data_IF_608957005293
#
_entry.id   IF_608957005293
#
_cell.length_a   1.000
_cell.length_b   1.000
_cell.length_c   1.000
_cell.angle_alpha   90.00
_cell.angle_beta   90.00
_cell.angle_gamma   90.00
#
_symmetry.space_group_name_H-M   'P 1'
#
loop_
_entity.id
_entity.type
_entity.pdbx_description
1 polymer ?
#
# COMPACT_ATOMS: atom_id res chain seq x y z
N UNK A 1 1.26 1.94 -1.30
CA UNK A 1 2.86 1.93 -1.68
C UNK A 1 3.66 3.91 -1.18
N UNK A 2 3.82 3.69 -0.07
CA UNK A 2 4.89 4.35 0.71
C UNK A 2 6.42 4.60 -0.72
N UNK A 3 6.40 5.12 -1.57
CA UNK A 3 7.99 5.44 -2.73
C UNK A 3 8.72 5.85 -2.40
N UNK A 4 9.55 5.43 -1.90
CA UNK A 4 10.78 6.34 -1.37
C UNK A 4 11.19 5.74 -0.46
N UNK A 5 11.49 4.75 0.09
CA UNK A 5 12.01 3.91 1.42
C UNK A 5 11.65 4.98 2.53
N UNK A 6 10.23 4.75 3.16
CA UNK A 6 9.95 5.47 4.37
C UNK A 6 10.89 5.24 5.31
N UNK A 7 11.15 6.18 6.91
CA UNK A 7 11.93 5.86 7.35
C UNK A 7 10.61 5.02 9.05
N UNK A 8 11.08 3.45 9.08
CA UNK A 8 10.23 3.08 9.80
C UNK A 8 10.63 3.12 11.10
N UNK A 9 11.62 3.42 11.32
CA UNK A 9 11.92 4.00 12.67
C UNK A 9 11.45 5.23 13.11
N UNK A 10 11.23 5.99 12.72
CA UNK A 10 10.15 7.50 12.62
C UNK A 10 9.40 7.18 12.70
N UNK A 11 8.40 6.13 11.97
CA UNK A 11 6.83 6.12 11.59
C UNK A 11 6.56 4.71 13.07
N UNK A 12 7.20 3.73 12.97
CA UNK A 12 6.91 2.89 14.48
C UNK A 12 8.64 3.55 15.28
N UNK A 13 8.56 3.99 16.39
CA UNK A 13 9.06 4.91 17.15
C UNK A 13 9.46 3.40 17.89
N UNK A 14 10.79 3.04 18.13
CA UNK A 14 11.29 2.37 19.49
C UNK A 14 11.76 3.09 20.73
N UNK A 15 10.95 4.13 20.71
CA UNK A 15 11.27 4.69 22.03
C UNK A 15 12.20 4.05 23.52
N UNK A 16 11.54 2.45 23.79
CA UNK A 16 11.97 2.00 24.26
C UNK A 16 13.66 1.71 24.07
N UNK A 17 14.29 1.76 22.67
CA UNK A 17 15.62 2.10 22.71
C UNK A 17 16.22 2.79 22.48
N UNK A 18 17.40 2.98 23.85
CA UNK A 18 18.22 4.20 23.74
C UNK A 18 18.97 4.41 22.88
N UNK A 19 19.44 3.48 21.46
CA UNK A 19 20.51 3.76 20.86
C UNK A 19 19.46 4.23 19.43
N UNK A 20 18.35 4.50 19.78
CA UNK A 20 17.34 5.73 18.69
C UNK A 20 17.63 7.06 18.86
N UNK A 21 17.52 7.09 19.83
CA UNK A 21 18.49 8.80 20.13
C UNK A 21 19.52 9.25 20.37
N UNK A 22 20.39 8.21 20.38
CA UNK A 22 21.81 8.03 20.16
C UNK A 22 22.15 8.08 18.81
N UNK A 23 21.48 7.51 18.09
CA UNK A 23 22.06 7.98 16.32
C UNK A 23 21.15 8.45 15.85
N UNK A 24 20.36 9.19 16.45
CA UNK A 24 19.32 10.09 15.91
C UNK A 24 18.98 12.03 16.51
N UNK A 25 20.44 12.23 17.04
CA UNK A 25 20.23 13.11 18.08
C UNK A 25 19.31 14.97 17.51
N UNK A 26 19.25 14.77 16.15
CA UNK A 26 18.34 15.66 15.41
C UNK A 26 17.20 15.22 15.20
N UNK A 27 17.11 14.01 14.90
CA UNK A 27 15.83 13.45 13.83
C UNK A 27 14.86 12.76 14.41
N UNK A 28 15.28 12.44 15.92
CA UNK A 28 14.45 11.58 16.63
C UNK A 28 13.50 12.15 17.38
N UNK A 29 12.07 11.52 17.28
CA UNK A 29 10.88 11.87 18.07
C UNK A 29 11.32 11.75 19.53
N UNK A 30 11.09 12.88 19.90
CA UNK A 30 11.20 12.90 21.27
C UNK A 30 10.30 11.74 22.51
N UNK A 31 10.73 11.30 23.55
CA UNK A 31 9.95 10.23 24.48
C UNK A 31 8.97 10.83 24.26
N UNK A 32 8.62 11.78 24.84
CA UNK A 32 7.15 12.68 25.69
C UNK A 32 6.31 12.99 24.55
N UNK A 33 6.48 13.16 23.27
CA UNK A 33 5.95 13.05 22.17
C UNK A 33 5.37 12.26 21.07
N UNK A 34 6.22 10.90 21.73
CA UNK A 34 5.66 9.65 20.82
C UNK A 34 4.73 9.00 21.41
N UNK A 35 3.96 8.33 20.48
CA UNK A 35 2.40 7.95 21.07
C UNK A 35 2.83 6.68 21.31
N UNK A 36 2.79 5.89 22.45
CA UNK A 36 2.85 4.93 23.21
C UNK A 36 2.24 3.66 22.76
N UNK A 37 2.42 2.78 22.49
CA UNK A 37 1.77 1.48 21.87
C UNK A 37 1.90 0.84 22.65
N UNK A 38 2.85 0.24 23.16
CA UNK A 38 3.21 -0.90 24.38
C UNK A 38 4.18 -0.81 24.98
N UNK A 39 4.63 0.37 25.44
CA UNK A 39 5.71 0.70 26.19
C UNK A 39 7.00 0.17 25.59
N UNK A 40 7.42 -0.25 24.63
CA UNK A 40 8.66 -0.24 24.00
C UNK A 40 8.34 0.89 22.06
N UNK A 41 7.42 0.29 21.73
CA UNK A 41 6.99 1.03 20.59
C UNK A 41 5.82 2.15 20.45
N UNK A 42 6.19 3.32 19.69
CA UNK A 42 5.26 4.08 19.63
C UNK A 42 5.08 4.50 18.30
N UNK A 43 3.64 5.42 17.98
CA UNK A 43 3.21 5.75 16.66
C UNK A 43 4.15 7.35 16.45
N UNK A 44 4.48 8.22 15.64
CA UNK A 44 4.62 9.24 15.31
C UNK A 44 3.99 10.30 15.75
N UNK A 45 3.82 11.41 16.35
CA UNK A 45 2.86 12.17 16.51
C UNK A 45 1.58 12.28 15.60
N UNK A 46 2.28 12.34 14.67
CA UNK A 46 1.65 12.80 13.01
C UNK A 46 0.74 12.11 12.55
N UNK A 47 0.60 10.53 13.32
CA UNK A 47 -0.38 9.27 13.90
C UNK A 47 -1.46 9.33 14.17
N UNK A 48 -0.81 10.23 15.01
CA UNK A 48 -2.32 10.44 16.72
C UNK A 48 -3.79 9.71 16.09
N UNK A 49 -4.16 10.31 14.73
CA UNK A 49 -5.59 10.04 14.36
C UNK A 49 -5.52 8.61 14.11
N UNK A 50 -4.73 7.64 13.98
CA UNK A 50 -4.44 6.24 14.01
C UNK A 50 -4.88 5.50 15.06
N UNK A 51 -4.68 6.07 16.48
CA UNK A 51 -4.23 5.69 17.66
C UNK A 51 -5.69 5.22 18.33
N UNK A 52 -6.92 5.33 18.00
CA UNK A 52 -7.96 5.13 18.16
C UNK A 52 -8.42 3.67 18.06
N UNK A 53 -7.89 3.38 16.11
CA UNK A 53 -7.56 2.18 15.25
C UNK A 53 -6.59 1.16 16.16
N UNK A 54 -5.86 1.52 16.33
CA UNK A 54 -4.82 0.24 17.43
C UNK A 54 -5.43 0.10 18.72
N UNK A 55 -5.79 1.31 19.33
CA UNK A 55 -6.79 0.70 20.67
C UNK A 55 -7.78 -0.38 20.59
N UNK A 56 -8.70 -0.05 19.39
CA UNK A 56 -9.98 -1.12 18.69
C UNK A 56 -8.85 -2.31 18.12
N UNK A 57 -7.84 -2.43 18.45
CA UNK A 57 -6.89 -4.05 17.84
C UNK A 57 -7.29 -4.22 16.34
N UNK A 58 -7.98 -2.85 15.14
CA UNK A 58 -7.96 -2.94 14.18
C UNK A 58 -6.68 -2.30 13.36
N UNK A 59 -5.61 -2.18 13.87
CA UNK A 59 -3.81 -1.46 13.21
C UNK A 59 -3.01 -2.42 14.38
N UNK A 60 -2.26 -2.63 13.47
CA UNK A 60 -0.93 -3.32 13.57
C UNK A 60 0.17 -3.04 13.02
N UNK A 61 1.22 -2.91 13.22
CA UNK A 61 2.37 -3.30 12.84
C UNK A 61 3.30 -4.09 13.07
N UNK A 62 4.26 -4.08 11.39
CA UNK A 62 5.43 -5.12 11.46
C UNK A 62 6.70 -4.51 11.35
N UNK A 63 7.03 -4.76 12.03
CA UNK A 63 8.89 -4.07 12.34
C UNK A 63 9.77 -4.91 11.96
N UNK A 64 10.93 -4.38 11.49
CA UNK A 64 12.19 -5.61 10.88
C UNK A 64 11.92 -6.20 9.90
N UNK A 65 10.16 -5.96 8.94
CA UNK A 65 9.81 -6.30 7.46
C UNK A 65 10.82 -5.48 5.92
N UNK A 66 11.34 -6.69 5.66
CA UNK A 66 11.96 -5.79 4.33
C UNK A 66 11.77 -6.94 2.94
N UNK A 67 12.84 -6.60 2.37
CA UNK A 67 13.32 -7.38 0.95
C UNK A 67 14.64 -8.17 1.44
N UNK A 68 15.35 -9.98 1.10
CA UNK A 68 15.74 -10.60 1.74
C UNK A 68 17.41 -10.23 0.69
N UNK A 69 16.59 -9.41 -0.18
CA UNK A 69 17.81 -8.30 -1.05
C UNK A 69 18.37 -7.42 -1.34
N UNK A 70 19.46 -6.87 -0.68
CA UNK A 70 20.50 -5.92 -0.52
C UNK A 70 20.56 -4.77 -1.28
N UNK A 71 19.61 -5.21 -1.89
CA UNK A 71 19.38 -3.87 -3.44
C UNK A 71 19.09 -2.59 -2.76
N UNK A 72 19.78 -1.31 -2.43
CA UNK A 72 19.06 0.26 -2.32
C UNK A 72 19.15 0.77 -3.35
N UNK A 73 18.53 0.50 -4.10
CA UNK A 73 18.33 1.09 -5.52
C UNK A 73 16.73 1.16 -5.84
N UNK A 74 16.28 2.52 -6.03
CA UNK A 74 14.79 2.41 -5.70
C UNK A 74 13.93 2.00 -7.16
N UNK A 75 14.74 1.51 -8.01
CA UNK A 75 14.26 0.56 -9.14
C UNK A 75 14.40 -0.24 -8.84
N UNK A 76 15.37 -0.95 -8.52
CA UNK A 76 15.44 -2.32 -8.21
C UNK A 76 14.18 -2.69 -7.19
N UNK A 77 14.79 -2.07 -5.91
CA UNK A 77 13.53 -2.79 -5.16
C UNK A 77 12.36 -2.42 -5.10
N UNK A 78 11.78 -1.40 -6.19
CA UNK A 78 10.30 -1.32 -5.90
C UNK A 78 9.97 -2.48 -6.88
N UNK A 79 10.66 -2.54 -8.07
CA UNK A 79 10.61 -3.90 -9.24
C UNK A 79 10.48 -5.24 -8.85
N UNK A 80 11.31 -5.41 -7.49
CA UNK A 80 11.21 -6.69 -6.65
C UNK A 80 10.37 -6.61 -5.52
N UNK A 81 9.57 -5.95 -4.93
CA UNK A 81 8.82 -6.18 -3.85
C UNK A 81 7.28 -6.15 -4.81
N UNK A 82 7.02 -5.02 -6.07
CA UNK A 82 5.75 -5.34 -6.97
C UNK A 82 5.79 -6.87 -7.70
N UNK A 83 7.35 -7.13 -8.13
CA UNK A 83 7.42 -8.55 -8.44
C UNK A 83 7.10 -9.46 -7.37
N UNK A 84 7.30 -9.65 -6.48
CA UNK A 84 7.37 -10.34 -5.26
C UNK A 84 8.69 -11.26 -5.25
N UNK A 85 9.61 -10.93 -6.24
CA UNK A 85 10.78 -11.50 -6.69
C UNK A 85 12.01 -11.24 -6.32
N UNK A 86 12.10 -10.85 -5.09
CA UNK A 86 13.60 -10.32 -5.24
C UNK A 86 14.81 -11.38 -6.02
N UNK A 87 15.53 -9.83 -6.57
CA UNK A 87 17.05 -10.15 -7.20
C UNK A 87 16.59 -11.18 -8.46
N UNK A 88 15.40 -10.71 -9.12
CA UNK A 88 15.37 -11.37 -9.93
C UNK A 88 14.42 -9.78 -11.15
N UNK A 89 15.35 -9.72 -12.06
CA UNK A 89 15.04 -8.18 -12.79
C UNK A 89 14.26 -9.26 -14.04
N UNK A 90 14.05 -10.11 -14.52
CA UNK A 90 13.72 -10.32 -15.39
C UNK A 90 11.68 -11.30 -15.62
N UNK A 91 11.88 -11.03 -13.81
CA UNK A 91 10.01 -11.24 -13.77
C UNK A 91 9.24 -10.41 -14.43
N UNK A 92 8.17 -10.40 -15.67
CA UNK A 92 7.37 -9.33 -16.12
C UNK A 92 6.42 -8.89 -15.46
N UNK A 93 5.92 -9.39 -14.49
CA UNK A 93 4.57 -9.57 -14.16
C UNK A 93 4.90 -9.16 -12.12
N UNK A 94 3.26 -8.57 -11.85
CA UNK A 94 3.56 -8.41 -10.58
C UNK A 94 3.05 -9.19 -9.39
N UNK A 95 3.11 -9.77 -8.37
CA UNK A 95 2.61 -10.82 -7.57
C UNK A 95 1.18 -10.40 -7.44
N UNK A 96 0.51 -9.65 -7.98
CA UNK A 96 -1.06 -9.57 -7.61
C UNK A 96 -1.88 -9.51 -8.23
N UNK A 97 -1.14 -9.60 -9.94
CA UNK A 97 -1.78 -10.14 -10.94
C UNK A 97 -2.04 -11.90 -11.30
N UNK A 98 -0.40 -11.73 -11.02
CA UNK A 98 -0.44 -13.26 -10.62
C UNK A 98 -1.33 -14.03 -9.66
N UNK A 99 -1.57 -13.74 -8.56
CA UNK A 99 -2.90 -13.72 -7.75
C UNK A 99 -4.31 -14.07 -8.28
N UNK A 100 -4.44 -12.77 -9.00
CA UNK A 100 -5.47 -12.33 -10.14
C UNK A 100 -5.87 -13.67 -10.96
N UNK A 101 -4.26 -14.55 -11.71
CA UNK A 101 -4.61 -15.62 -12.58
C UNK A 101 -5.37 -16.35 -12.08
N UNK A 102 -4.47 -16.46 -10.85
CA UNK A 102 -4.98 -17.99 -10.32
C UNK A 102 -6.52 -18.00 -9.25
N UNK A 103 -6.98 -17.16 -9.09
CA UNK A 103 -8.20 -17.04 -8.68
C UNK A 103 -8.98 -16.87 -9.30
N UNK A 104 -10.00 -17.62 -8.89
CA UNK A 104 -11.47 -17.36 -9.86
C UNK A 104 -12.66 -16.88 -9.56
N UNK A 105 -12.31 -16.17 -8.36
CA UNK A 105 -13.59 -15.41 -7.63
C UNK A 105 -13.51 -13.88 -8.18
N UNK A 106 -14.84 -13.67 -8.95
CA UNK A 106 -15.02 -12.04 -9.43
C UNK A 106 -14.15 -12.22 -10.69
N UNK A 107 -14.27 -13.11 -11.50
CA UNK A 107 -13.26 -12.65 -12.69
C UNK A 107 -14.53 -11.89 -13.87
N UNK A 108 -15.49 -11.85 -13.57
CA UNK A 108 -16.61 -11.23 -14.57
C UNK A 108 -16.76 -10.03 -14.29
N UNK A 109 -16.10 -9.07 -13.48
CA UNK A 109 -15.86 -7.66 -13.49
C UNK A 109 -14.75 -7.25 -14.02
N UNK A 110 -14.80 -6.10 -14.67
CA UNK A 110 -13.26 -5.43 -14.87
C UNK A 110 -13.02 -4.43 -13.45
N UNK A 111 -13.64 -4.10 -12.19
CA UNK A 111 -12.98 -3.99 -11.42
C UNK A 111 -12.53 -4.72 -10.37
N UNK A 112 -12.11 -5.75 -10.88
CA UNK A 112 -11.51 -7.06 -10.19
C UNK A 112 -10.33 -6.78 -9.34
N UNK A 113 -9.66 -5.87 -10.72
CA UNK A 113 -8.24 -5.40 -9.66
C UNK A 113 -8.01 -3.75 -10.34
N UNK A 114 -8.35 -2.83 -9.58
CA UNK A 114 -7.54 -1.15 -9.78
C UNK A 114 -6.42 -0.97 -8.97
N UNK A 115 -5.63 -0.03 -9.82
CA UNK A 115 -4.23 0.83 -9.54
C UNK A 115 -5.18 2.97 -9.54
N UNK A 116 -4.79 2.86 -8.98
CA UNK A 116 -5.11 4.61 -8.93
C UNK A 116 -4.08 4.93 -8.89
N UNK A 117 -3.83 5.52 -10.23
CA UNK A 117 -2.72 6.35 -10.97
C UNK A 117 -2.79 6.54 -12.35
N UNK A 118 -1.91 7.00 -13.12
CA UNK A 118 -2.22 7.41 -14.70
C UNK A 118 -1.32 6.03 -15.18
N UNK A 119 -0.93 5.01 -14.68
CA UNK A 119 0.16 3.76 -15.62
C UNK A 119 -0.27 2.49 -14.60
N UNK A 120 -0.22 1.78 -15.37
CA UNK A 120 -0.74 0.19 -14.48
C UNK A 120 0.48 0.27 -13.81
N UNK A 121 0.84 0.01 -12.32
CA UNK A 121 2.01 -0.42 -11.64
C UNK A 121 2.23 -1.71 -11.94
N UNK A 122 3.44 -2.17 -11.78
CA UNK A 122 4.11 -3.14 -11.90
C UNK A 122 3.59 -4.68 -10.99
N UNK A 123 3.35 -4.58 -9.90
CA UNK A 123 2.15 -5.31 -8.84
C UNK A 123 1.19 -5.60 -9.02
N UNK A 124 0.12 -5.25 -10.89
CA UNK A 124 -1.01 -5.14 -11.25
C UNK A 124 -0.32 -5.47 -12.66
N UNK A 125 0.59 -5.52 -13.25
CA UNK A 125 1.59 -6.25 -14.94
C UNK A 125 1.55 -7.69 -14.79
N UNK A 126 0.71 -7.86 -15.63
CA UNK A 126 0.54 -9.31 -16.12
C UNK A 126 -0.60 -9.44 -17.63
N UNK A 127 -1.20 -10.97 -17.16
CA UNK A 127 -2.20 -11.38 -18.15
C UNK A 127 -3.58 -11.31 -17.60
N UNK A 128 -3.57 -10.86 -16.23
CA UNK A 128 -5.02 -10.99 -15.67
C UNK A 128 -5.86 -9.82 -15.91
N UNK A 129 -6.78 -9.20 -16.39
CA UNK A 129 -7.53 -7.81 -16.46
C UNK A 129 -7.10 -7.18 -15.41
N UNK A 130 -6.83 -6.22 -15.49
CA UNK A 130 -6.86 -4.82 -14.53
C UNK A 130 -6.46 -3.37 -15.09
N UNK A 131 -7.32 -2.24 -14.02
CA UNK A 131 -7.45 -1.11 -14.78
C UNK A 131 -6.67 -0.33 -13.96
N UNK A 132 -5.99 0.55 -14.42
CA UNK A 132 -5.68 1.84 -14.58
C UNK A 132 -6.05 3.03 -14.27
N UNK A 133 -6.63 3.90 -13.38
CA UNK A 133 -7.51 4.95 -13.19
C UNK A 133 -7.18 6.44 -12.23
N UNK A 134 -6.89 7.38 -13.04
CA UNK A 134 -5.99 8.61 -12.84
C UNK A 134 -7.03 9.55 -12.00
N UNK A 135 -8.06 9.12 -12.34
CA UNK A 135 -9.37 10.13 -11.92
C UNK A 135 -10.36 9.34 -12.40
N UNK A 136 -11.09 9.50 -11.35
CA UNK A 136 -12.39 8.21 -11.33
C UNK A 136 -14.00 9.06 -11.82
N UNK A 137 -13.47 10.30 -11.28
CA UNK A 137 -14.96 10.95 -12.06
C UNK A 137 -14.19 11.67 -13.69
N UNK A 138 -13.59 11.47 -14.04
CA UNK A 138 -12.63 11.69 -15.06
C UNK A 138 -12.64 10.72 -16.60
N UNK A 139 -12.85 9.29 -15.54
CA UNK A 139 -12.07 7.84 -16.15
C UNK A 139 -13.41 7.66 -17.63
N UNK A 140 -12.62 7.30 -18.42
CA UNK A 140 -13.54 7.46 -20.17
C UNK A 140 -12.65 8.36 -21.05
N UNK A 141 -13.00 8.64 -22.24
CA UNK A 141 -12.22 8.68 -23.50
C UNK A 141 -12.24 10.35 -23.09
N UNK A 142 -10.69 10.62 -22.96
CA UNK A 142 -10.20 12.37 -23.33
C UNK A 142 -11.14 12.78 -23.94
N UNK A 143 -11.85 13.82 -23.80
CA UNK A 143 -12.11 14.95 -24.43
C UNK A 143 -12.09 16.28 -23.86
N UNK A 144 -11.94 17.53 -24.16
CA UNK A 144 -11.87 19.02 -23.65
C UNK A 144 -13.42 18.93 -23.01
N UNK A 145 -14.18 18.49 -23.57
CA UNK A 145 -16.04 18.88 -22.82
C UNK A 145 -16.60 17.67 -22.63
N UNK A 146 -17.06 17.60 -21.71
CA UNK A 146 -18.17 16.50 -21.68
C UNK A 146 -19.12 15.60 -22.65
N UNK A 147 -20.05 17.05 -23.26
CA UNK A 147 -20.62 16.65 -24.26
C UNK A 147 -19.95 16.01 -25.36
N UNK A 148 -18.35 16.40 -26.03
CA UNK A 148 -17.86 15.42 -26.70
C UNK A 148 -16.82 14.28 -26.30
N UNK A 149 -17.06 13.98 -25.02
CA UNK A 149 -16.99 12.60 -24.54
C UNK A 149 -18.06 12.21 -24.57
N UNK A 150 -19.21 12.25 -24.45
CA UNK A 150 -20.30 11.18 -24.79
C UNK A 150 -20.37 11.21 -26.14
N UNK A 151 -20.12 12.01 -27.25
CA UNK A 151 -19.98 11.60 -28.92
C UNK A 151 -19.33 10.68 -29.16
N UNK A 152 -17.94 11.09 -28.43
CA UNK A 152 -16.81 10.08 -28.65
C UNK A 152 -17.00 8.55 -28.10
N UNK A 153 -17.92 8.47 -27.05
CA UNK A 153 -18.30 7.47 -26.31
C UNK A 153 -18.97 6.50 -27.41
N UNK A 154 -20.00 7.45 -27.51
CA UNK A 154 -21.29 6.93 -29.01
C UNK A 154 -21.09 6.47 -30.28
N UNK A 155 -19.33 7.31 -30.66
CA UNK A 155 -19.49 7.15 -32.07
C UNK A 155 -18.78 5.88 -31.81
N UNK A 156 -17.69 5.22 -30.58
CA UNK A 156 -16.81 4.25 -30.41
C UNK A 156 -17.98 3.34 -30.11
N UNK A 157 -18.79 3.20 -29.95
CA UNK A 157 -19.93 2.30 -29.89
C UNK A 157 -20.52 1.86 -30.96
N UNK A 158 -20.89 2.96 -31.94
CA UNK A 158 -20.86 2.03 -32.89
C UNK A 158 -20.30 1.71 -33.92
N UNK A 159 -18.84 2.12 -34.05
CA UNK A 159 -18.03 0.91 -34.20
C UNK A 159 -17.94 0.12 -34.32
N UNK A 160 -17.98 -0.42 -32.56
CA UNK A 160 -17.90 -1.76 -32.38
C UNK A 160 -19.31 -2.52 -32.52
N UNK A 161 -19.86 -2.33 -32.71
CA UNK A 161 -21.46 -2.56 -32.95
C UNK A 161 -21.00 -3.30 -34.56
N UNK A 162 -20.53 -2.78 -35.18
CA UNK A 162 -19.98 -3.08 -36.71
C UNK A 162 -18.68 -4.10 -36.78
N UNK A 163 -17.58 -4.11 -36.00
CA UNK A 163 -16.83 -4.59 -36.19
C UNK A 163 -16.17 -5.98 -35.30
N UNK A 164 -16.49 -6.44 -34.96
CA UNK A 164 -16.43 -8.02 -34.65
C UNK A 164 -14.92 -8.71 -35.44
N UNK A 165 -13.60 -8.17 -34.79
CA UNK A 165 -12.41 -8.83 -35.37
C UNK A 165 -11.40 -8.89 -34.13
N UNK A 166 -11.36 -10.28 -33.56
CA UNK A 166 -9.81 -11.34 -33.50
C UNK A 166 -9.39 -10.66 -32.13
N UNK A 167 -8.72 -9.77 -31.90
CA UNK A 167 -7.66 -9.04 -30.92
C UNK A 167 -7.55 -8.16 -30.25
N UNK A 168 -8.08 -6.99 -31.08
CA UNK A 168 -8.20 -5.72 -30.10
C UNK A 168 -9.60 -5.95 -29.29
N UNK A 169 -11.01 -6.91 -29.24
CA UNK A 169 -11.96 -6.89 -28.74
C UNK A 169 -12.06 -7.40 -27.39
N UNK A 170 -11.04 -8.34 -26.69
CA UNK A 170 -11.40 -8.14 -25.05
C UNK A 170 -11.11 -7.40 -24.51
N UNK A 171 -9.89 -6.58 -24.31
CA UNK A 171 -9.28 -5.77 -23.43
C UNK A 171 -10.08 -4.50 -23.34
N UNK A 172 -10.87 -4.21 -24.75
CA UNK A 172 -11.63 -3.23 -25.31
C UNK A 172 -13.17 -3.03 -24.70
N UNK A 173 -13.49 -4.73 -25.03
CA UNK A 173 -14.39 -4.64 -24.38
C UNK A 173 -14.72 -4.67 -22.60
N UNK A 174 -13.78 -4.72 -22.15
CA UNK A 174 -13.31 -4.71 -20.85
C UNK A 174 -13.67 -3.29 -19.99
N UNK A 175 -12.78 -2.80 -21.10
CA UNK A 175 -12.95 -1.28 -20.97
C UNK A 175 -13.95 -0.32 -21.32
N UNK A 176 -14.80 -0.96 -21.75
CA UNK A 176 -16.37 -0.47 -22.35
C UNK A 176 -16.91 -0.84 -21.44
N UNK A 177 -17.00 -2.20 -20.69
CA UNK A 177 -17.53 -2.58 -19.54
C UNK A 177 -17.76 -1.68 -18.52
N UNK A 178 -16.20 -1.47 -18.25
CA UNK A 178 -15.76 -0.46 -17.31
C UNK A 178 -16.58 0.92 -17.02
N UNK A 179 -16.36 1.22 -18.18
CA UNK A 179 -16.70 3.00 -18.69
C UNK A 179 -18.60 2.93 -18.22
N UNK A 180 -18.91 2.01 -18.92
CA UNK A 180 -20.65 1.74 -18.77
C UNK A 180 -20.71 1.55 -17.44
N UNK A 181 -20.26 0.91 -16.77
CA UNK A 181 -20.51 0.50 -15.01
C UNK A 181 -20.36 1.72 -14.15
N UNK A 182 -18.98 2.42 -14.74
CA UNK A 182 -18.99 3.81 -14.16
C UNK A 182 -20.09 5.23 -14.41
N UNK A 183 -20.60 5.34 -15.62
CA UNK A 183 -21.62 5.91 -16.11
C UNK A 183 -22.57 5.60 -15.18
N UNK A 184 -23.01 4.68 -14.87
CA UNK A 184 -24.18 3.88 -13.52
C UNK A 184 -23.76 4.46 -12.19
N UNK A 185 -22.48 4.32 -11.74
CA UNK A 185 -22.27 4.64 -10.45
C UNK A 185 -22.45 6.40 -10.54
N UNK A 186 -22.00 6.95 -11.15
CA UNK A 186 -22.37 8.62 -11.41
C UNK A 186 -21.56 9.34 -9.72
N UNK A 187 -19.53 9.31 -10.61
CA UNK A 187 -19.21 9.17 -9.61
C UNK A 187 -19.12 10.64 -8.87
N UNK A 188 -19.26 11.84 -9.55
CA UNK A 188 -19.27 13.05 -8.85
C UNK A 188 -20.73 13.06 -7.74
N UNK A 189 -21.71 12.46 -7.90
CA UNK A 189 -22.09 11.99 -6.58
C UNK A 189 -22.10 11.82 -5.33
N UNK A 190 -21.13 10.86 -5.57
CA UNK A 190 -20.43 10.04 -4.10
C UNK A 190 -20.06 11.09 -3.10
N UNK A 191 -20.67 10.95 -1.70
CA UNK A 191 -20.58 11.71 -0.69
C UNK A 191 -20.19 10.88 0.49
N UNK A 192 -18.70 10.96 1.10
CA UNK A 192 -18.41 10.25 2.53
C UNK A 192 -19.02 10.13 3.27
N UNK A 193 -19.26 9.00 4.10
CA UNK A 193 -20.10 8.83 4.90
C UNK A 193 -19.83 9.09 6.18
N UNK A 194 -20.26 9.09 7.36
CA UNK A 194 -19.79 8.90 8.81
C UNK A 194 -18.65 10.09 9.78
N UNK A 195 -19.17 11.35 8.54
CA UNK A 195 -18.02 12.53 9.01
C UNK A 195 -16.63 12.07 8.19
N UNK A 196 -16.41 11.39 7.49
CA UNK A 196 -15.12 11.35 7.07
C UNK A 196 -14.83 12.46 5.89
N UNK A 197 -13.67 12.95 6.08
CA UNK A 197 -13.05 13.87 5.45
C UNK A 197 -11.58 13.70 5.05
N UNK A 198 -11.71 13.73 3.63
CA UNK A 198 -10.18 12.91 3.02
C UNK A 198 -9.34 14.33 2.69
N UNK A 199 -8.08 14.20 3.06
CA UNK A 199 -7.39 15.35 2.37
C UNK A 199 -6.96 15.33 1.03
N UNK A 200 -7.21 16.63 0.96
CA UNK A 200 -6.76 17.08 -0.78
C UNK A 200 -5.92 16.82 -1.46
N UNK A 201 -4.60 15.95 -0.86
CA UNK A 201 -3.29 15.35 -1.13
C UNK A 201 -3.88 14.23 -2.38
N UNK A 202 -3.11 13.47 -3.09
CA UNK A 202 -2.85 12.34 -3.90
C UNK A 202 -3.34 11.07 -3.14
N UNK A 203 -2.96 10.85 -2.17
CA UNK A 203 -3.73 9.18 -1.85
C UNK A 203 -4.99 9.58 -0.96
N UNK A 204 -5.13 10.75 -0.40
CA UNK A 204 -6.58 10.93 0.05
C UNK A 204 -7.98 11.07 -0.75
N UNK A 205 -7.12 11.69 -2.71
CA UNK A 205 -8.14 11.24 -2.91
C UNK A 205 -8.21 9.91 -3.81
N UNK A 206 -7.00 9.14 -3.78
CA UNK A 206 -6.80 7.84 -4.37
C UNK A 206 -7.93 6.75 -3.62
N UNK A 207 -7.43 6.88 -1.87
CA UNK A 207 -8.49 6.16 -0.39
C UNK A 207 -9.99 6.53 -0.95
N UNK A 208 -10.27 7.93 -1.41
CA UNK A 208 -12.04 8.29 -1.48
C UNK A 208 -12.26 7.20 -3.07
N UNK A 209 -11.94 7.47 -3.67
CA UNK A 209 -12.03 6.67 -4.76
C UNK A 209 -12.39 4.94 -4.93
N UNK A 210 -11.31 4.92 -4.03
CA UNK A 210 -11.49 3.49 -3.55
C UNK A 210 -12.88 3.08 -2.66
N UNK A 211 -12.72 3.70 -1.65
CA UNK A 211 -13.82 3.72 -1.17
C UNK A 211 -15.28 3.78 -1.90
N UNK A 212 -15.43 4.68 -2.67
CA UNK A 212 -16.47 4.73 -3.51
C UNK A 212 -16.65 3.17 -4.26
N UNK A 213 -15.91 3.09 -5.01
CA UNK A 213 -15.71 1.64 -5.53
C UNK A 213 -16.00 0.46 -4.77
N UNK A 214 -15.72 0.35 -4.07
CA UNK A 214 -16.20 -0.45 -2.57
C UNK A 214 -17.30 -0.64 -2.28
N UNK A 215 -18.58 0.83 -1.94
CA UNK A 215 -19.65 1.06 -1.89
C UNK A 215 -20.51 0.57 -2.73
N UNK A 216 -19.81 1.21 -3.71
CA UNK A 216 -20.87 0.66 -5.03
C UNK A 216 -20.53 -0.82 -5.23
N UNK A 217 -20.23 -1.70 -4.80
CA UNK A 217 -20.17 -2.89 -4.84
C UNK A 217 -19.54 -3.63 -6.79
N UNK A 218 -18.76 -3.20 -7.25
CA UNK A 218 -17.99 -3.52 -8.08
C UNK A 218 -17.58 -4.72 -8.87
N UNK A 219 -17.71 -5.45 -7.15
CA UNK A 219 -16.86 -7.02 -7.52
C UNK A 219 -14.84 -6.37 -7.14
N UNK A 220 -14.88 -4.96 -6.52
CA UNK A 220 -13.06 -4.69 -6.02
C UNK A 220 -12.86 -5.98 -5.26
N UNK A 221 -11.33 -6.04 -5.48
CA UNK A 221 -11.11 -7.05 -5.14
C UNK A 221 -10.02 -7.00 -4.63
N UNK A 222 -8.73 -6.00 -5.53
CA UNK A 222 -7.72 -5.94 -5.01
C UNK A 222 -7.29 -4.15 -5.57
N UNK A 223 -6.99 -3.22 -4.66
CA UNK A 223 -6.85 -1.49 -5.05
C UNK A 223 -5.47 -1.57 -4.49
N UNK A 224 -5.11 -1.08 -5.43
CA UNK A 224 -3.32 -0.14 -5.78
C UNK A 224 -3.13 1.23 -5.52
N UNK A 225 -2.93 1.98 -4.62
CA UNK A 225 -2.64 3.36 -4.84
C UNK A 225 -1.05 3.54 -4.21
N UNK A 226 -0.22 4.28 -4.74
CA UNK A 226 0.78 5.17 -4.43
C UNK A 226 1.22 6.43 -4.28
N UNK A 227 2.31 6.80 -3.35
CA UNK A 227 2.69 8.32 -2.95
C UNK A 227 3.77 8.16 -2.77
N UNK A 228 4.38 9.51 -2.92
CA UNK A 228 5.75 9.67 -3.12
C UNK A 228 5.99 10.66 -2.10
N UNK A 229 7.78 10.84 -2.22
CA UNK A 229 8.30 12.11 -1.33
C UNK A 229 8.84 11.59 0.05
N UNK A 230 9.00 10.07 0.08
CA UNK A 230 9.32 9.69 1.53
C UNK A 230 11.00 9.19 1.44
N UNK A 231 11.34 9.56 0.43
CA UNK A 231 13.05 9.89 0.37
C UNK A 231 13.62 10.95 1.04
N UNK A 232 13.31 10.93 2.75
CA UNK A 232 13.85 12.03 3.16
C UNK A 232 15.67 12.29 3.33
N UNK A 233 16.24 12.25 2.38
CA UNK A 233 17.84 12.67 2.71
C UNK A 233 17.90 13.92 3.45
N UNK A 234 17.19 14.86 3.40
CA UNK A 234 17.72 16.25 3.65
C UNK A 234 16.60 16.82 5.10
N UNK A 235 17.26 17.53 5.83
CA UNK A 235 15.87 18.29 7.31
C UNK A 235 14.67 17.40 7.24
N UNK A 236 14.98 15.78 7.62
CA UNK A 236 13.42 14.99 7.97
C UNK A 236 12.34 15.29 8.99
N UNK A 237 13.12 16.09 9.73
CA UNK A 237 12.60 16.71 10.78
C UNK A 237 12.63 14.99 11.64
N UNK A 238 11.88 15.89 13.52
CA UNK A 238 11.46 15.00 14.56
C UNK A 238 9.79 14.94 14.38
N UNK A 239 9.26 15.61 15.02
CA UNK A 239 7.87 15.75 15.23
C UNK A 239 7.22 16.50 13.92
N UNK A 240 7.97 16.86 13.80
CA UNK A 240 7.59 18.35 12.60
C UNK A 240 8.71 18.17 11.03
N UNK A 241 8.53 18.67 9.94
CA UNK A 241 9.23 18.87 8.84
C UNK A 241 8.71 17.84 7.60
N UNK A 242 9.70 17.45 6.59
CA UNK A 242 8.91 16.45 5.76
C UNK A 242 8.47 15.09 6.23
N UNK A 243 9.16 14.35 6.52
CA UNK A 243 8.69 12.99 7.30
C UNK A 243 7.09 13.25 8.08
N UNK A 244 7.43 14.17 8.98
CA UNK A 244 5.81 14.58 9.53
C UNK A 244 5.38 15.01 8.86
N UNK A 245 5.23 15.23 7.83
CA UNK A 245 3.85 15.93 6.57
C UNK A 245 3.25 14.90 6.15
N UNK A 246 4.10 14.17 5.55
CA UNK A 246 3.83 12.84 4.98
C UNK A 246 3.08 12.00 6.25
N UNK A 247 3.35 11.63 7.15
CA UNK A 247 3.15 10.77 8.04
C UNK A 247 1.66 11.53 8.33
N UNK A 248 1.28 12.69 8.45
CA UNK A 248 0.45 13.28 8.84
C UNK A 248 -0.65 12.76 7.77
N UNK A 249 -0.38 13.39 6.23
CA UNK A 249 -1.23 12.95 5.31
C UNK A 249 -1.99 11.09 5.27
N UNK A 250 -0.66 10.58 5.44
CA UNK A 250 -0.99 9.23 5.76
C UNK A 250 -2.14 8.89 6.43
N UNK A 251 -1.87 9.29 7.71
CA UNK A 251 -3.07 9.08 8.70
C UNK A 251 -3.87 9.51 8.78
N UNK A 252 -4.24 10.69 8.09
CA UNK A 252 -5.62 11.54 8.18
C UNK A 252 -6.06 10.67 6.87
N UNK A 253 -5.81 10.16 5.85
CA UNK A 253 -5.88 9.23 4.46
C UNK A 253 -6.42 8.39 5.29
N UNK A 254 -6.12 7.23 6.14
CA UNK A 254 -6.26 6.17 6.51
C UNK A 254 -6.94 6.09 7.35
N UNK A 255 -7.38 7.27 8.21
CA UNK A 255 -8.47 7.54 9.12
C UNK A 255 -9.75 8.06 8.49
N UNK A 256 -9.97 8.80 7.17
CA UNK A 256 -10.86 9.02 6.52
C UNK A 256 -11.83 8.03 6.23
N UNK A 257 -10.79 6.87 5.34
CA UNK A 257 -11.05 5.49 4.75
C UNK A 257 -11.42 4.62 5.67
N UNK A 258 -11.27 4.56 6.93
CA UNK A 258 -11.51 4.03 7.24
C UNK A 258 -13.28 4.39 8.23
N UNK A 259 -13.35 5.92 8.13
CA UNK A 259 -13.98 6.46 8.51
C UNK A 259 -15.33 6.12 7.70
N UNK A 260 -15.07 6.64 6.86
CA UNK A 260 -16.32 6.25 5.44
C UNK A 260 -16.52 5.06 5.22
N UNK A 261 -15.57 4.15 5.50
CA UNK A 261 -16.60 2.40 5.10
C UNK A 261 -16.97 2.47 6.19
N UNK A 262 -17.07 2.93 7.33
CA UNK A 262 -17.86 2.22 8.82
C UNK A 262 -17.57 0.66 8.83
N UNK A 263 -18.97 0.17 9.16
CA UNK A 263 -18.91 -1.03 9.49
C UNK A 263 -18.16 -2.03 7.70
N UNK A 264 -18.46 -1.72 6.91
CA UNK A 264 -17.54 -2.56 5.52
C UNK A 264 -16.44 -2.75 5.71
N UNK A 265 -15.66 -1.87 6.78
CA UNK A 265 -14.42 -2.55 6.51
C UNK A 265 -14.14 -3.98 7.45
N UNK A 266 -15.32 -4.54 8.06
CA UNK A 266 -15.28 -5.62 8.65
C UNK A 266 -14.66 -6.52 7.55
N UNK A 267 -14.65 -6.49 6.29
CA UNK A 267 -14.10 -7.39 5.14
C UNK A 267 -13.11 -6.70 4.58
N UNK A 268 -12.75 -6.09 5.05
CA UNK A 268 -11.34 -4.76 4.21
C UNK A 268 -10.15 -4.97 5.10
N UNK A 269 -8.79 -5.30 4.17
CA UNK A 269 -7.69 -5.20 4.80
C UNK A 269 -6.77 -4.08 3.72
N UNK A 270 -6.58 -3.29 4.52
CA UNK A 270 -4.99 -2.14 3.76
C UNK A 270 -3.81 -2.23 4.54
N UNK A 271 -2.77 -2.33 3.78
CA UNK A 271 -1.47 -2.60 4.10
C UNK A 271 -0.94 -1.66 3.47
N UNK A 272 0.17 -0.89 4.35
CA UNK A 272 1.29 0.22 4.12
C UNK A 272 2.58 -0.94 3.42
N UNK A 273 3.23 -0.22 2.40
CA UNK A 273 4.76 -1.00 2.34
C UNK A 273 5.49 0.21 1.53
N UNK A 274 6.89 -0.19 1.65
CA UNK A 274 7.91 0.51 0.98
C UNK A 274 9.08 -0.51 0.66
N UNK A 275 9.77 0.05 -0.42
CA UNK A 275 10.81 -0.71 -1.33
C UNK A 275 12.18 -1.38 -0.17
N UNK A 276 12.61 -0.62 0.88
CA UNK A 276 13.19 -0.80 2.05
C UNK A 276 13.10 0.25 3.13
N UNK A 277 13.85 0.15 4.13
CA UNK A 277 14.66 1.26 5.48
C UNK A 277 14.91 2.41 4.94
N UNK A 278 15.39 3.14 6.25
CA UNK A 278 15.94 3.54 6.09
C UNK A 278 17.46 3.66 7.79
N UNK A 279 18.57 4.12 7.08
CA UNK A 279 20.03 4.06 7.78
C UNK A 279 19.50 4.01 9.40
N UNK A 280 19.78 3.44 10.75
CA UNK A 280 19.75 3.63 11.68
C UNK A 280 20.12 4.71 12.01
N UNK A 281 21.35 5.25 11.70
CA UNK A 281 22.13 6.58 12.18
C UNK A 281 21.67 7.89 11.39
N UNK A 282 20.91 8.75 11.20
CA UNK A 282 21.02 10.08 10.79
C UNK A 282 21.85 10.46 10.49
N UNK A 283 22.29 10.87 9.03
CA UNK A 283 23.13 11.71 8.47
C UNK A 283 23.69 12.95 8.49
N UNK A 284 25.02 13.65 7.70
CA UNK A 284 24.95 14.92 8.31
C UNK A 284 23.84 15.99 7.99
N UNK A 285 23.31 15.96 7.18
CA UNK A 285 22.47 16.66 6.53
C UNK A 285 20.83 16.77 7.34
N UNK A 286 20.65 15.76 8.61
CA UNK A 286 19.78 15.75 9.20
C UNK A 286 18.72 15.04 8.52
N UNK A 287 19.08 14.13 7.78
CA UNK A 287 17.69 13.04 7.24
C UNK A 287 18.71 11.84 7.29
N UNK A 288 18.18 10.88 6.70
CA UNK A 288 18.78 9.12 6.44
C UNK A 288 18.95 9.24 5.08
N UNK A 289 20.10 7.54 5.24
CA UNK A 289 19.87 7.58 3.81
C UNK A 289 19.28 5.85 3.34
N UNK A 290 19.75 5.11 2.29
CA UNK A 290 19.22 4.38 1.83
C UNK A 290 19.39 3.41 2.99
N UNK A 291 18.90 2.44 3.87
CA UNK A 291 18.90 1.22 4.67
C UNK A 291 18.11 -0.26 4.24
N UNK A 292 17.79 -0.87 4.93
CA UNK A 292 17.06 -2.33 4.85
C UNK A 292 15.89 -2.62 5.46
N UNK A 293 15.64 -3.18 6.54
CA UNK A 293 14.59 -3.36 6.81
C UNK A 293 13.46 -2.02 7.27
N UNK A 294 12.12 -2.02 6.87
CA UNK A 294 11.59 -1.24 6.91
C UNK A 294 10.47 -1.43 8.44
N UNK A 295 9.20 -0.54 8.21
CA UNK A 295 7.89 -1.22 9.21
C UNK A 295 6.90 -1.01 7.98
N UNK A 296 5.87 -1.38 8.40
CA UNK A 296 4.48 -2.06 7.77
C UNK A 296 3.16 -1.56 7.92
N UNK A 297 2.20 -0.81 7.96
CA UNK A 297 0.87 -1.06 9.31
C UNK A 297 0.19 -1.99 8.20
N UNK A 298 -0.61 -2.30 9.21
CA UNK A 298 -1.78 -3.02 8.47
C UNK A 298 -2.92 -3.37 9.57
N UNK A 299 -4.43 -2.49 8.69
CA UNK A 299 -5.47 -2.63 8.88
C UNK A 299 -6.57 -2.97 8.27
N UNK A 300 -7.77 -3.04 9.06
CA UNK A 300 -8.81 -3.91 8.59
C UNK A 300 -9.55 -4.43 9.87
N UNK A 301 -10.83 -5.37 9.60
CA UNK A 301 -11.43 -6.37 10.14
C UNK A 301 -10.69 -7.56 10.57
N UNK A 302 -10.17 -8.30 9.64
CA UNK A 302 -9.75 -9.19 9.83
C UNK A 302 -8.28 -9.25 10.89
N UNK A 303 -7.95 -8.02 10.89
CA UNK A 303 -6.59 -7.70 11.71
C UNK A 303 -6.27 -8.19 13.14
N UNK A 304 -5.49 -8.45 13.54
CA UNK A 304 -5.17 -8.95 14.88
C UNK A 304 -4.34 -7.91 15.36
N UNK A 305 -4.73 -6.34 15.79
CA UNK A 305 -4.11 -5.56 15.84
C UNK A 305 -3.88 -5.59 17.45
N UNK A 306 -3.58 -4.16 17.67
CA UNK A 306 -2.89 -3.50 18.88
C UNK A 306 -1.85 -4.29 19.36
N UNK A 307 -0.71 -4.25 18.14
CA UNK A 307 0.65 -5.27 17.95
C UNK A 307 1.54 -4.69 17.42
N UNK A 308 2.75 -4.45 17.65
CA UNK A 308 3.82 -4.77 16.97
C UNK A 308 4.50 -6.02 16.17
N UNK A 309 3.87 -6.56 15.19
CA UNK A 309 4.58 -8.16 15.01
C UNK A 309 6.09 -7.64 14.48
N UNK A 310 6.18 -9.09 14.01
CA UNK A 310 7.60 -9.26 13.48
C UNK A 310 8.81 -9.82 14.49
N UNK A 311 9.80 -9.96 14.71
CA UNK A 311 11.19 -10.01 15.62
C UNK A 311 12.40 -9.36 15.42
N UNK A 312 11.89 -8.24 16.21
CA UNK A 312 12.60 -6.59 16.60
C UNK A 312 14.28 -7.13 16.81
N UNK A 313 14.79 -7.03 16.03
CA UNK A 313 16.39 -7.72 16.41
C UNK A 313 17.05 -6.14 16.79
N UNK A 314 16.53 -5.42 17.60
CA UNK A 314 17.32 -4.18 18.34
C UNK A 314 18.10 -3.34 17.40
N UNK A 315 18.49 -2.60 18.17
CA UNK A 315 19.44 -0.97 17.35
C UNK A 315 20.77 -1.13 17.65
N UNK A 316 21.77 -2.37 18.32
CA UNK A 316 22.74 -2.52 18.74
C UNK A 316 23.65 -2.86 17.64
N UNK A 317 24.54 -2.43 17.34
CA UNK A 317 25.58 -2.71 16.36
C UNK A 317 26.09 -3.84 15.61
N UNK A 318 25.91 -4.80 16.76
CA UNK A 318 26.27 -6.02 16.44
C UNK A 318 24.91 -6.78 15.75
N UNK A 319 23.67 -6.21 16.04
CA UNK A 319 22.79 -7.15 15.45
C UNK A 319 21.85 -6.09 14.01
N UNK A 320 22.61 -4.86 13.75
CA UNK A 320 22.36 -4.56 12.38
C UNK A 320 22.77 -5.11 10.77
N UNK A 321 22.00 -5.12 10.15
CA UNK A 321 22.11 -5.25 8.67
C UNK A 321 24.09 -4.55 8.31
N UNK A 322 24.93 -5.44 7.91
CA UNK A 322 26.23 -4.25 7.76
C UNK A 322 26.42 -3.12 8.85
N UNK A 323 26.11 -3.70 10.27
CA UNK A 323 26.70 -2.73 11.23
C UNK A 323 25.82 -1.65 11.07
N UNK A 324 24.98 -1.31 10.38
CA UNK A 324 24.53 -0.06 10.11
C UNK A 324 22.21 0.60 9.60
N UNK A 325 21.70 -1.05 9.40
CA UNK A 325 20.75 -0.80 9.12
C UNK A 325 20.11 -1.42 10.30
N UNK A 326 18.79 -1.38 10.43
CA UNK A 326 17.90 -2.49 10.82
C UNK A 326 17.95 -3.47 10.12
N UNK A 327 17.94 -4.53 10.79
CA UNK A 327 18.23 -6.10 9.91
C UNK A 327 16.51 -6.72 9.34
N UNK A 328 16.68 -7.18 8.81
CA UNK A 328 15.06 -7.92 7.94
C UNK A 328 15.25 -9.14 8.95
N UNK A 329 14.02 -9.01 9.88
CA UNK A 329 14.08 -10.69 10.44
C UNK A 329 12.57 -11.13 10.04
N UNK A 330 11.82 -10.32 9.14
CA UNK A 330 10.20 -10.39 8.54
C UNK A 330 10.57 -10.29 6.88
N UNK A 331 10.73 -11.50 6.16
CA UNK A 331 10.30 -11.76 5.10
C UNK A 331 9.17 -10.92 4.23
N UNK A 332 8.95 -9.98 3.53
CA UNK A 332 7.58 -9.37 3.28
C UNK A 332 7.15 -10.27 2.55
N UNK A 333 7.16 -11.50 1.97
CA UNK A 333 7.08 -12.06 1.24
C UNK A 333 5.89 -12.88 2.31
N UNK A 334 6.17 -13.31 3.50
CA UNK A 334 5.43 -14.39 4.60
C UNK A 334 4.70 -13.07 4.64
N UNK A 335 4.61 -11.95 4.98
CA UNK A 335 3.08 -11.00 5.27
C UNK A 335 2.20 -10.84 4.26
N UNK A 336 2.67 -10.54 3.11
CA UNK A 336 2.02 -11.04 1.80
C UNK A 336 1.35 -12.04 1.26
N UNK A 337 1.79 -13.45 1.81
CA UNK A 337 1.60 -14.83 1.40
C UNK A 337 0.36 -14.44 3.21
N UNK A 338 0.54 -14.09 3.93
CA UNK A 338 -0.17 -14.35 5.09
C UNK A 338 -1.76 -13.60 4.76
N UNK A 339 -2.02 -12.39 4.20
CA UNK A 339 -2.63 -11.45 3.36
C UNK A 339 -3.54 -12.41 2.51
N UNK A 340 -3.22 -12.95 1.44
CA UNK A 340 -3.35 -13.72 0.38
C UNK A 340 -4.11 -15.03 1.24
N UNK A 341 -3.66 -15.76 1.92
CA UNK A 341 -4.33 -16.66 2.17
C UNK A 341 -5.12 -16.68 3.37
N UNK A 342 -5.01 -16.08 4.32
CA UNK A 342 -6.09 -15.90 5.17
C UNK A 342 -7.59 -14.60 5.26
N UNK A 343 -7.26 -13.28 4.42
CA UNK A 343 -7.66 -12.60 4.16
C UNK A 343 -8.73 -13.09 2.67
N UNK A 344 -7.97 -13.35 1.64
CA UNK A 344 -8.22 -13.68 -0.25
C UNK A 344 -9.06 -14.91 -0.07
N UNK A 345 -8.13 -16.07 0.81
CA UNK A 345 -8.44 -17.74 0.74
C UNK A 345 -7.57 -18.62 -0.55
N UNK A 346 -6.67 -17.56 -0.69
CA UNK A 346 -5.58 -18.45 -1.87
C UNK A 346 -4.96 -19.59 -1.36
N UNK A 347 -5.18 -20.54 -1.99
CA UNK A 347 -4.74 -21.86 -1.90
C UNK A 347 -3.60 -22.40 -2.49
N UNK A 348 -2.87 -21.69 -3.29
CA UNK A 348 -1.37 -21.80 -3.57
C UNK A 348 -0.82 -20.85 -3.75
N UNK A 349 -0.12 -20.73 -2.93
CA UNK A 349 0.94 -18.74 -2.73
C UNK A 349 2.12 -18.96 -3.74
N UNK A 350 2.77 -20.61 -3.93
CA UNK A 350 3.54 -20.77 -4.86
C UNK A 350 3.58 -20.12 -6.09
N UNK A 351 2.49 -20.37 -7.17
CA UNK A 351 2.18 -19.68 -8.25
C UNK A 351 2.12 -18.40 -7.98
N UNK A 352 2.25 -17.73 -7.01
CA UNK A 352 2.37 -16.36 -6.77
C UNK A 352 3.63 -15.62 -6.61
N UNK A 353 4.38 -16.24 -5.89
CA UNK A 353 5.60 -16.36 -5.27
C UNK A 353 6.53 -17.19 -6.02
N UNK A 354 6.84 -17.20 -7.47
CA UNK A 354 7.35 -17.58 -7.20
C UNK A 354 9.19 -18.08 -6.94
N UNK A 355 9.76 -18.98 -6.93
CA UNK A 355 11.42 -18.95 -5.96
C UNK A 355 10.61 -19.00 -4.67
N UNK A 356 10.09 -19.24 -3.77
CA UNK A 356 9.39 -18.92 -2.85
C UNK A 356 8.60 -20.15 -2.56
N UNK A 357 8.94 -20.71 -1.18
CA UNK A 357 7.26 -21.37 -0.50
C UNK A 357 6.88 -20.60 0.66
N UNK A 358 6.20 -19.51 1.02
CA UNK A 358 4.94 -19.62 1.86
C UNK A 358 5.07 -20.63 2.83
N UNK A 359 5.49 -20.39 3.82
CA UNK A 359 5.18 -21.11 5.38
C UNK A 359 4.22 -20.71 6.20
N UNK A 360 3.33 -20.90 6.44
CA UNK A 360 2.18 -20.62 7.88
C UNK A 360 3.05 -20.15 9.02
N UNK A 361 4.02 -20.97 9.61
CA UNK A 361 4.89 -20.59 10.65
C UNK A 361 5.64 -19.43 10.73
N UNK A 362 6.02 -19.16 9.22
CA UNK A 362 6.46 -17.60 9.49
C UNK A 362 5.79 -16.96 9.20
N UNK A 363 4.38 -16.41 9.28
CA UNK A 363 3.39 -15.18 9.61
C UNK A 363 4.20 -14.52 10.18
N UNK A 364 3.69 -13.42 10.23
CA UNK A 364 4.06 -12.51 11.20
C UNK A 364 2.69 -12.67 12.39
N UNK A 365 1.49 -13.31 11.79
CA UNK A 365 0.64 -13.11 12.83
C UNK A 365 -0.46 -11.99 12.57
N UNK A 366 -0.47 -11.60 11.43
CA UNK A 366 -1.23 -10.00 11.14
C UNK A 366 -2.76 -10.48 10.71
N UNK A 367 -3.01 -11.34 10.43
CA UNK A 367 -5.16 -12.05 10.34
C UNK A 367 -5.09 -12.86 11.29
N UNK A 368 -6.67 -13.31 11.88
CA UNK A 368 -6.80 -14.20 11.96
C UNK A 368 -6.94 -15.21 11.39
N UNK A 369 -6.32 -16.36 11.75
CA UNK A 369 -6.43 -18.13 11.28
C UNK A 369 -7.81 -18.47 10.75
#
# INVERSE_FOLDING_TARGET
FQRGAVDGLNMIVPHGDPIYYRERPRIAVPEKDVLDLDGYFGLHPRLAVLKPLWDSKTLAAVHAIGSPDATRSHFDAQDYLESGTPGVKATPDGWLNRYCQHDREHQDTPFRAVAFGPQLPRILAGTAPSLAIDDLQAFGLRAPQPAARDRLTRAFEELYAGSATGLLSTSSREAFAAVQMLKRLDPGQYRPANGADYPGGRLGKALLEIAQLIKADVGLHVAFADVTGWDTHVNQGATEGQLAGRLGELGQALAAFTRDLGDGMRDIVVFTMSEFGRTVRENGSSGTDHGHATAMLVLGGPVQGGRVLGKWPGLDPAQRFEGRDVAVTTDFRDLFAELLARHLGATDLSAIFPGYTPDPARFPGAISA
#
